data_IF_961112800578
#
_entry.id   IF_961112800578
#
_cell.length_a   1.000
_cell.length_b   1.000
_cell.length_c   1.000
_cell.angle_alpha   90.00
_cell.angle_beta   90.00
_cell.angle_gamma   90.00
#
_symmetry.space_group_name_H-M   'P 1'
#
loop_
_entity.id
_entity.type
_entity.pdbx_description
1 polymer ?
#
# COMPACT_ATOMS: atom_id res chain seq x y z
N UNK A 1 -52.92 -29.65 14.07
CA UNK A 1 -52.79 -29.04 13.99
C UNK A 1 -52.38 -27.99 14.69
N UNK A 2 -51.04 -27.06 14.20
CA UNK A 2 -51.55 -25.83 12.85
C UNK A 2 -51.66 -25.03 13.64
N UNK A 3 -50.78 -23.84 13.53
CA UNK A 3 -50.85 -22.56 13.61
C UNK A 3 -50.61 -21.76 14.80
N UNK A 4 -49.52 -21.90 14.94
CA UNK A 4 -48.77 -20.79 16.37
C UNK A 4 -47.92 -19.81 14.96
N UNK A 5 -48.94 -18.86 14.90
CA UNK A 5 -48.46 -17.42 14.21
C UNK A 5 -47.05 -17.17 14.29
N UNK A 6 -45.74 -17.56 13.52
CA UNK A 6 -44.70 -16.78 13.64
C UNK A 6 -44.60 -15.07 13.14
N UNK A 7 -45.24 -14.58 13.60
CA UNK A 7 -44.78 -13.36 13.53
C UNK A 7 -43.07 -13.17 13.44
N UNK A 8 -43.10 -12.40 11.76
CA UNK A 8 -41.92 -11.83 11.44
C UNK A 8 -42.02 -10.96 11.92
N UNK A 9 -40.89 -10.75 13.41
CA UNK A 9 -40.73 -9.47 13.77
C UNK A 9 -39.65 -8.94 12.41
N UNK A 10 -39.95 -7.93 11.81
CA UNK A 10 -39.39 -7.04 10.69
C UNK A 10 -38.19 -6.69 11.17
N UNK A 11 -37.14 -7.43 11.40
CA UNK A 11 -35.84 -6.98 11.52
C UNK A 11 -35.49 -5.94 11.05
N UNK A 12 -34.81 -4.64 11.43
CA UNK A 12 -34.44 -3.32 10.76
C UNK A 12 -32.56 -3.37 11.16
N UNK A 13 -32.36 -3.57 9.76
CA UNK A 13 -30.65 -3.05 10.21
C UNK A 13 -30.10 -1.84 10.10
N UNK A 14 -29.41 -1.10 10.84
CA UNK A 14 -28.62 -0.01 10.72
C UNK A 14 -27.62 0.24 11.06
N UNK A 15 -26.56 0.59 9.98
CA UNK A 15 -25.50 0.93 10.26
C UNK A 15 -24.57 2.19 11.35
N UNK A 16 -23.84 1.51 12.55
CA UNK A 16 -23.46 2.00 13.40
C UNK A 16 -22.58 2.96 13.02
N UNK A 17 -22.56 4.43 13.21
CA UNK A 17 -21.22 5.28 12.99
C UNK A 17 -20.35 5.78 13.83
N UNK A 18 -20.46 5.09 15.48
CA UNK A 18 -19.90 5.08 16.34
C UNK A 18 -18.63 4.58 16.83
N UNK A 19 -17.87 5.22 17.11
CA UNK A 19 -16.21 4.65 18.14
C UNK A 19 -16.37 4.54 19.25
N UNK A 20 -15.43 3.76 19.53
CA UNK A 20 -15.46 3.57 21.28
C UNK A 20 -14.97 5.29 22.49
N UNK A 21 -14.62 5.91 21.54
CA UNK A 21 -14.36 7.65 21.60
C UNK A 21 -15.91 8.10 21.67
N UNK A 22 -16.97 7.91 20.95
CA UNK A 22 -18.18 8.18 20.79
C UNK A 22 -19.25 7.43 21.47
N UNK A 23 -19.18 6.21 22.73
CA UNK A 23 -19.65 5.91 23.21
C UNK A 23 -21.40 6.46 24.12
N UNK A 24 -20.70 7.63 24.53
CA UNK A 24 -22.29 8.57 25.09
C UNK A 24 -22.91 8.97 23.88
N UNK A 25 -22.64 9.47 22.88
CA UNK A 25 -23.47 9.77 21.44
C UNK A 25 -24.00 8.95 20.83
N UNK A 26 -23.45 7.28 20.99
CA UNK A 26 -23.73 6.03 20.73
C UNK A 26 -24.93 5.69 21.70
N UNK A 27 -24.65 5.57 23.35
CA UNK A 27 -25.95 5.50 24.04
C UNK A 27 -27.23 6.67 23.85
N UNK A 28 -26.70 7.86 23.21
CA UNK A 28 -27.58 8.74 23.39
C UNK A 28 -28.86 8.32 22.31
N UNK A 29 -28.02 7.52 21.10
CA UNK A 29 -28.56 7.55 19.82
C UNK A 29 -29.36 6.32 19.69
N UNK A 30 -29.00 5.18 20.58
CA UNK A 30 -29.77 4.20 20.98
C UNK A 30 -31.07 4.47 21.38
N UNK A 31 -31.43 5.27 22.60
CA UNK A 31 -32.23 6.02 22.92
C UNK A 31 -33.26 6.23 22.16
N UNK A 32 -32.57 7.44 21.14
CA UNK A 32 -33.42 7.97 20.11
C UNK A 32 -33.71 7.13 19.27
N UNK A 33 -33.53 5.99 19.16
CA UNK A 33 -34.23 5.15 18.02
C UNK A 33 -35.27 4.31 18.82
N UNK A 34 -35.02 3.85 20.44
CA UNK A 34 -35.98 3.47 20.87
C UNK A 34 -37.35 4.71 21.42
N UNK A 35 -37.14 5.52 21.39
CA UNK A 35 -37.63 7.18 21.35
C UNK A 35 -38.92 6.74 19.90
N UNK A 36 -38.61 5.79 18.62
CA UNK A 36 -38.82 6.10 18.01
C UNK A 36 -39.74 4.92 17.27
N UNK A 37 -39.60 3.49 18.32
CA UNK A 37 -40.05 1.96 18.33
C UNK A 37 -39.24 1.58 17.39
N UNK A 38 -38.08 1.75 17.41
CA UNK A 38 -36.71 0.70 16.94
C UNK A 38 -35.85 0.57 18.85
N UNK A 39 -36.67 -0.77 18.90
CA UNK A 39 -35.51 -1.58 20.10
C UNK A 39 -34.88 -2.59 19.23
N UNK A 40 -33.34 -2.03 20.38
CA UNK A 40 -32.23 -3.06 19.50
C UNK A 40 -32.26 -4.32 20.34
N UNK A 41 -31.91 -5.00 19.34
CA UNK A 41 -31.55 -6.71 19.65
C UNK A 41 -30.73 -7.63 19.66
N UNK A 42 -29.48 -6.97 18.34
CA UNK A 42 -28.11 -7.62 17.85
C UNK A 42 -27.52 -6.40 17.63
N UNK A 43 -26.14 -6.54 18.14
CA UNK A 43 -24.58 -5.31 17.88
C UNK A 43 -23.72 -6.29 17.33
N UNK A 44 -23.67 -6.14 16.07
CA UNK A 44 -22.30 -6.61 15.07
C UNK A 44 -21.43 -5.32 14.91
N UNK A 45 -20.49 -5.60 14.14
CA UNK A 45 -18.91 -4.71 14.58
C UNK A 45 -19.73 -3.68 13.45
N UNK A 46 -20.19 -3.51 12.85
CA UNK A 46 -20.80 -2.21 12.06
C UNK A 46 -22.15 -2.08 12.01
N UNK A 47 -22.94 -2.80 12.40
CA UNK A 47 -24.79 -3.37 11.61
C UNK A 47 -25.21 -4.09 12.68
N UNK A 48 -26.38 -2.86 13.61
CA UNK A 48 -26.97 -3.52 14.57
C UNK A 48 -28.17 -3.57 13.99
N UNK A 49 -29.03 -4.62 14.65
CA UNK A 49 -30.34 -5.07 14.03
C UNK A 49 -31.01 -4.78 15.41
N UNK A 50 -32.38 -4.17 14.89
CA UNK A 50 -33.90 -3.55 15.26
C UNK A 50 -34.84 -4.24 15.09
N UNK A 51 -35.66 -4.51 16.37
CA UNK A 51 -37.38 -5.10 16.21
C UNK A 51 -37.57 -3.37 16.17
N UNK A 52 -38.89 -3.61 15.39
CA UNK A 52 -40.27 -2.81 15.86
C UNK A 52 -40.34 -2.91 16.74
N UNK A 53 -40.82 -2.32 17.89
CA UNK A 53 -41.62 -2.37 18.89
C UNK A 53 -42.45 -0.67 19.15
N UNK A 54 -43.29 -0.86 20.13
CA UNK A 54 -44.00 0.86 20.51
C UNK A 54 -42.27 1.74 21.17
N UNK A 55 -42.91 2.90 20.68
CA UNK A 55 -42.07 3.82 21.26
C UNK A 55 -41.76 3.85 22.75
N UNK A 56 -40.92 3.40 23.20
CA UNK A 56 -40.56 3.44 24.90
C UNK A 56 -38.97 4.42 24.88
N UNK A 57 -39.19 4.96 26.23
CA UNK A 57 -38.41 5.74 27.06
C UNK A 57 -36.98 4.98 27.46
N UNK A 58 -36.72 3.37 26.80
CA UNK A 58 -35.43 2.70 27.09
C UNK A 58 -34.14 3.52 27.15
N UNK A 59 -33.32 3.15 28.21
CA UNK A 59 -32.12 3.35 28.66
C UNK A 59 -31.44 2.45 28.45
N UNK A 60 -30.17 2.92 27.22
CA UNK A 60 -29.27 2.13 26.89
C UNK A 60 -27.91 2.26 27.63
N UNK A 61 -27.18 1.70 28.09
CA UNK A 61 -25.73 1.66 28.77
C UNK A 61 -24.32 0.62 28.08
N UNK A 62 -23.19 1.40 28.10
CA UNK A 62 -22.56 0.88 27.01
C UNK A 62 -21.21 0.33 27.75
N UNK A 63 -20.82 -0.97 28.30
CA UNK A 63 -19.45 -1.41 28.54
C UNK A 63 -18.89 -1.67 27.34
N UNK A 64 -17.56 -1.17 27.98
CA UNK A 64 -16.59 -1.19 27.12
C UNK A 64 -15.28 -2.28 27.00
N UNK A 65 -16.48 -3.55 27.19
CA UNK A 65 -15.87 -4.64 27.44
C UNK A 65 -16.66 -5.69 26.45
N UNK A 66 -15.73 -6.75 26.06
CA UNK A 66 -16.34 -7.88 25.19
C UNK A 66 -17.22 -8.24 26.38
N UNK A 67 -18.50 -9.24 25.71
CA UNK A 67 -19.61 -10.06 26.35
C UNK A 67 -18.80 -11.15 27.12
N UNK A 68 -18.03 -11.52 26.08
CA UNK A 68 -17.26 -13.45 26.61
C UNK A 68 -16.40 -13.09 27.97
N UNK A 69 -15.98 -11.71 27.41
CA UNK A 69 -15.09 -11.46 29.23
C UNK A 69 -15.38 -10.64 30.47
N UNK A 70 -16.77 -10.85 30.44
CA UNK A 70 -17.60 -10.21 31.62
C UNK A 70 -17.77 -11.40 32.39
N UNK A 71 -17.39 -11.49 33.84
CA UNK A 71 -17.60 -12.81 33.92
C UNK A 71 -19.35 -12.94 34.68
N UNK A 72 -19.78 -14.60 34.88
CA UNK A 72 -21.51 -14.35 34.82
C UNK A 72 -21.62 -14.15 36.09
N UNK A 73 -20.92 -14.03 37.31
CA UNK A 73 -21.53 -13.24 38.43
C UNK A 73 -21.52 -11.69 37.88
N UNK A 74 -20.79 -10.85 37.51
CA UNK A 74 -20.83 -9.61 36.92
C UNK A 74 -22.43 -9.32 36.67
N UNK A 75 -22.18 -10.14 35.39
CA UNK A 75 -24.08 -10.15 34.54
C UNK A 75 -24.98 -10.40 35.31
N UNK A 76 -24.64 -11.45 36.45
CA UNK A 76 -26.36 -11.59 36.94
C UNK A 76 -26.31 -10.42 38.45
N UNK A 77 -25.29 -10.07 38.71
CA UNK A 77 -25.43 -9.00 39.16
C UNK A 77 -26.07 -7.75 38.57
N UNK A 78 -25.96 -7.70 37.21
CA UNK A 78 -26.61 -6.47 36.50
C UNK A 78 -28.08 -6.38 36.04
N UNK A 79 -28.27 -8.37 36.00
CA UNK A 79 -29.50 -8.59 35.50
C UNK A 79 -30.41 -8.53 37.02
N UNK A 80 -30.28 -8.19 38.31
CA UNK A 80 -30.55 -8.58 39.57
C UNK A 80 -30.71 -7.27 39.78
N UNK A 81 -30.18 -6.45 38.75
CA UNK A 81 -30.10 -4.69 39.19
C UNK A 81 -31.58 -4.22 38.13
N UNK A 82 -32.03 -4.97 37.08
CA UNK A 82 -32.61 -5.16 36.53
C UNK A 82 -31.83 -4.21 34.75
N UNK A 83 -30.65 -4.40 34.41
CA UNK A 83 -30.75 -4.20 33.07
C UNK A 83 -30.44 -6.03 33.05
N UNK A 84 -30.85 -5.51 31.36
CA UNK A 84 -30.64 -7.07 30.47
C UNK A 84 -30.06 -6.63 29.58
N UNK A 85 -28.77 -7.43 29.17
CA UNK A 85 -27.77 -7.84 28.10
C UNK A 85 -28.33 -7.95 27.25
N UNK A 86 -27.89 -7.21 25.94
CA UNK A 86 -27.96 -7.29 24.34
C UNK A 86 -27.19 -8.47 24.12
N UNK A 87 -27.75 -9.19 23.00
CA UNK A 87 -26.34 -10.54 22.30
C UNK A 87 -26.42 -9.15 21.05
N UNK A 88 -24.43 -9.87 21.31
CA UNK A 88 -23.79 -8.78 20.33
C UNK A 88 -22.61 -9.78 19.96
N UNK A 89 -21.78 -9.26 19.20
CA UNK A 89 -20.28 -9.50 18.71
C UNK A 89 -19.67 -8.28 18.18
N UNK A 90 -20.17 -7.22 18.80
CA UNK A 90 -19.59 -5.53 18.79
C UNK A 90 -18.33 -5.62 19.77
N UNK A 91 -17.40 -4.72 19.89
CA UNK A 91 -16.44 -4.89 20.97
C UNK A 91 -16.48 -4.51 21.83
N UNK A 92 -18.14 -3.83 22.42
CA UNK A 92 -18.17 -3.19 23.60
C UNK A 92 -19.88 -3.82 24.10
N UNK A 93 -20.37 -4.18 24.81
CA UNK A 93 -21.35 -4.66 25.66
C UNK A 93 -22.24 -4.04 25.97
N UNK A 94 -23.68 -4.09 25.27
CA UNK A 94 -24.79 -2.67 25.74
C UNK A 94 -25.42 -3.68 26.81
N UNK A 95 -25.91 -2.83 27.43
CA UNK A 95 -26.98 -3.08 28.68
C UNK A 95 -28.83 -2.46 28.00
N UNK A 96 -29.75 -2.62 28.94
CA UNK A 96 -30.74 -1.94 28.52
C UNK A 96 -31.76 -1.49 29.67
N UNK A 97 -32.30 -1.19 30.06
CA UNK A 97 -33.59 -1.02 30.96
C UNK A 97 -34.80 -0.25 30.41
N UNK A 98 -35.81 -0.55 30.66
CA UNK A 98 -36.99 -0.19 30.51
C UNK A 98 -37.38 1.00 32.25
N UNK A 99 -37.08 0.48 33.02
CA UNK A 99 -37.60 1.13 33.93
C UNK A 99 -36.47 2.75 34.27
N UNK A 100 -37.16 3.35 34.60
CA UNK A 100 -36.48 5.01 34.85
C UNK A 100 -35.51 4.77 36.38
N UNK A 101 -35.96 4.23 37.62
CA UNK A 101 -35.75 4.41 38.34
C UNK A 101 -34.36 3.14 38.79
N UNK A 102 -34.00 2.41 37.86
CA UNK A 102 -33.13 1.44 37.82
C UNK A 102 -31.91 2.49 37.99
N UNK A 103 -31.36 1.86 39.18
CA UNK A 103 -29.78 2.52 39.36
C UNK A 103 -28.99 2.51 38.22
N UNK A 104 -27.57 3.26 38.23
CA UNK A 104 -26.64 3.20 37.27
C UNK A 104 -25.88 2.13 37.27
N UNK A 105 -25.65 1.09 36.30
CA UNK A 105 -24.67 0.32 36.67
C UNK A 105 -23.38 0.39 37.32
N UNK A 106 -22.58 1.78 37.48
CA UNK A 106 -22.04 2.34 37.63
C UNK A 106 -22.21 3.29 38.76
N UNK A 107 -22.42 2.51 40.04
CA UNK A 107 -22.35 3.61 41.36
C UNK A 107 -20.70 4.40 42.02
N UNK A 108 -19.85 3.95 41.44
CA UNK A 108 -18.56 4.50 41.76
C UNK A 108 -18.07 4.89 40.54
N UNK A 109 -17.43 6.36 40.51
CA UNK A 109 -16.72 6.90 39.50
C UNK A 109 -15.77 6.41 39.69
N UNK A 110 -15.21 5.55 40.26
CA UNK A 110 -13.53 4.87 40.15
C UNK A 110 -13.63 3.98 39.23
N UNK A 111 -14.43 2.92 39.99
CA UNK A 111 -14.49 1.12 38.60
C UNK A 111 -15.20 1.58 37.52
N UNK A 112 -15.77 2.96 37.43
CA UNK A 112 -16.19 3.37 35.72
C UNK A 112 -15.07 3.68 34.96
N UNK A 113 -14.52 4.41 35.56
CA UNK A 113 -12.66 4.99 35.15
C UNK A 113 -11.67 3.72 35.15
N UNK A 114 -12.08 2.60 35.81
CA UNK A 114 -10.85 1.66 35.41
C UNK A 114 -11.34 1.24 34.03
N UNK A 115 -12.46 0.50 33.60
CA UNK A 115 -12.95 0.09 32.56
C UNK A 115 -12.42 0.83 31.35
N UNK A 116 -13.40 2.05 31.39
CA UNK A 116 -13.42 3.12 30.31
C UNK A 116 -11.51 3.74 30.12
N UNK A 117 -11.09 3.61 31.35
CA UNK A 117 -9.68 4.38 30.77
C UNK A 117 -8.67 3.41 30.42
N UNK A 118 -8.75 1.60 30.98
CA UNK A 118 -8.04 0.84 30.81
C UNK A 118 -8.31 0.41 28.92
N UNK A 119 -9.45 0.40 28.64
CA UNK A 119 -9.59 0.09 26.91
C UNK A 119 -9.39 0.75 25.96
N UNK A 120 -9.82 2.48 26.51
CA UNK A 120 -9.28 3.60 25.84
C UNK A 120 -7.83 3.74 25.74
N UNK A 121 -7.02 3.33 26.63
CA UNK A 121 -5.47 3.62 26.42
C UNK A 121 -4.81 2.46 25.78
N UNK A 122 -5.61 1.31 25.37
CA UNK A 122 -5.48 0.19 24.58
C UNK A 122 -5.79 0.20 23.24
N UNK A 123 -6.85 1.51 23.08
CA UNK A 123 -7.32 1.48 21.75
C UNK A 123 -6.14 2.78 21.70
N UNK A 124 -5.83 3.95 21.93
CA UNK A 124 -5.10 4.81 21.76
C UNK A 124 -3.50 4.09 21.26
N UNK A 125 -3.27 3.14 22.14
CA UNK A 125 -1.87 2.26 21.64
C UNK A 125 -1.58 1.95 20.45
N UNK A 126 -3.23 0.91 20.47
CA UNK A 126 -3.02 0.71 19.16
C UNK A 126 -3.43 1.44 17.66
N UNK A 127 -4.05 2.58 18.43
CA UNK A 127 -4.41 3.84 17.01
C UNK A 127 -2.98 4.34 16.77
N UNK A 128 -1.74 4.24 17.53
CA UNK A 128 -0.53 5.07 17.63
C UNK A 128 0.20 3.76 16.90
N UNK A 129 0.14 3.08 17.15
CA UNK A 129 1.24 1.28 16.50
C UNK A 129 0.73 1.65 14.94
N UNK A 130 -0.27 1.59 14.97
CA UNK A 130 -0.62 1.61 13.81
C UNK A 130 -0.58 2.87 12.52
N UNK A 131 -0.44 3.96 13.06
CA UNK A 131 0.09 4.96 12.38
C UNK A 131 1.07 4.76 12.20
N UNK A 132 2.18 4.41 13.21
CA UNK A 132 3.55 4.33 12.54
C UNK A 132 3.73 3.70 12.03
N UNK A 133 2.87 2.25 12.11
CA UNK A 133 3.13 1.18 10.92
C UNK A 133 2.94 1.91 9.63
N UNK A 134 1.96 2.51 9.46
CA UNK A 134 1.49 3.09 7.97
C UNK A 134 2.45 4.30 7.81
N UNK A 135 3.36 4.88 8.52
CA UNK A 135 4.43 5.95 8.18
C UNK A 135 5.72 4.68 7.68
N UNK A 136 6.02 3.77 8.90
CA UNK A 136 6.94 2.63 8.37
C UNK A 136 6.64 2.15 6.94
N UNK A 137 5.67 1.95 6.68
CA UNK A 137 5.15 1.44 5.20
C UNK A 137 5.24 2.92 4.33
N UNK A 138 5.51 4.07 4.41
CA UNK A 138 5.71 4.93 3.45
C UNK A 138 6.93 5.38 3.63
N UNK A 139 7.73 4.57 4.15
CA UNK A 139 9.33 5.03 3.75
C UNK A 139 9.40 3.96 2.33
N UNK A 140 10.29 4.63 1.46
CA UNK A 140 10.70 4.52 0.34
C UNK A 140 11.58 3.66 0.47
N UNK A 141 12.14 2.65 0.11
CA UNK A 141 13.07 1.17 0.75
C UNK A 141 14.18 1.47 0.77
N UNK A 142 14.73 2.82 -0.16
CA UNK A 142 15.84 2.76 -0.26
C UNK A 142 16.62 4.16 0.32
N UNK A 143 15.50 5.24 0.39
CA UNK A 143 16.23 6.72 0.75
C UNK A 143 16.22 7.19 2.26
N UNK A 144 15.63 6.51 3.35
CA UNK A 144 14.77 7.46 4.29
C UNK A 144 13.94 8.17 4.27
N UNK A 145 13.15 9.06 5.44
CA UNK A 145 12.50 9.80 4.93
C UNK A 145 12.45 11.17 3.95
N UNK A 146 12.12 10.84 2.71
CA UNK A 146 11.72 12.01 2.00
C UNK A 146 10.85 13.28 2.55
N UNK A 147 11.22 13.98 2.71
CA UNK A 147 10.52 15.01 3.28
C UNK A 147 9.70 15.73 2.05
N UNK A 148 10.51 15.57 1.15
CA UNK A 148 10.03 16.74 -0.28
C UNK A 148 8.80 15.67 -0.93
N UNK A 149 7.70 15.86 -0.91
CA UNK A 149 6.43 15.25 -1.83
C UNK A 149 6.77 15.44 -3.32
N UNK A 150 7.65 16.28 -3.74
CA UNK A 150 7.57 16.19 -5.01
C UNK A 150 8.67 15.04 -5.75
N UNK A 151 9.75 15.06 -4.71
CA UNK A 151 10.79 13.96 -4.91
C UNK A 151 10.23 12.66 -4.92
N UNK A 152 9.10 12.39 -3.44
CA UNK A 152 8.81 11.15 -3.73
C UNK A 152 8.12 10.93 -4.71
N UNK A 153 6.81 11.48 -5.25
CA UNK A 153 6.44 11.18 -6.57
C UNK A 153 7.53 11.14 -7.76
N UNK A 154 8.39 11.43 -8.08
CA UNK A 154 9.56 11.15 -8.65
C UNK A 154 10.19 9.70 -8.51
N UNK A 155 10.23 9.48 -7.36
CA UNK A 155 11.07 8.04 -6.97
C UNK A 155 9.99 6.83 -7.42
N UNK A 156 8.60 6.84 -7.32
CA UNK A 156 7.56 6.36 -6.95
C UNK A 156 7.28 5.53 -8.88
N UNK A 157 8.04 6.93 -10.00
CA UNK A 157 7.23 6.83 -11.39
C UNK A 157 7.95 5.61 -11.87
N UNK A 158 8.13 4.82 -11.71
CA UNK A 158 8.38 3.32 -12.51
C UNK A 158 7.91 2.34 -11.85
N UNK A 159 7.28 2.63 -10.45
CA UNK A 159 5.76 1.95 -9.48
C UNK A 159 4.68 1.46 -10.73
N UNK A 160 4.10 0.25 -10.55
CA UNK A 160 3.07 0.23 -11.14
C UNK A 160 1.88 1.59 -10.69
N UNK A 161 0.81 1.87 -11.14
CA UNK A 161 0.10 3.14 -10.73
C UNK A 161 -0.74 2.73 -9.42
N UNK A 162 -0.88 1.59 -9.21
CA UNK A 162 -1.80 1.62 -7.71
C UNK A 162 -1.20 1.23 -6.89
N UNK A 163 0.32 1.19 -6.86
CA UNK A 163 1.30 1.45 -5.77
C UNK A 163 1.76 3.22 -5.88
N UNK A 164 1.61 3.34 -7.07
CA UNK A 164 1.78 5.13 -6.49
C UNK A 164 0.54 5.76 -5.90
N UNK A 165 -0.76 5.25 -6.24
CA UNK A 165 -1.79 5.90 -6.10
C UNK A 165 -2.27 5.24 -4.02
N UNK A 166 -1.58 4.31 -3.83
CA UNK A 166 -1.26 3.79 -2.63
C UNK A 166 -0.53 4.62 -1.74
N UNK A 167 0.44 4.82 -2.06
CA UNK A 167 1.13 5.60 -1.88
C UNK A 167 1.18 6.67 -1.25
N UNK A 168 0.53 7.90 -2.51
CA UNK A 168 0.23 8.78 -2.41
C UNK A 168 -0.72 9.58 -1.73
N UNK A 169 -2.06 9.02 -1.92
CA UNK A 169 -3.41 9.34 -1.89
C UNK A 169 -3.73 8.30 -0.22
N UNK A 170 -3.97 7.50 -0.58
CA UNK A 170 -4.32 6.08 0.40
C UNK A 170 -3.73 6.34 1.88
N UNK A 171 -2.47 6.09 1.69
CA UNK A 171 -1.44 5.67 3.34
C UNK A 171 -1.26 6.95 4.25
N UNK A 172 -1.18 8.47 2.86
CA UNK A 172 -1.59 9.48 4.06
C UNK A 172 -2.76 10.01 4.48
N UNK A 173 -4.28 9.30 3.96
CA UNK A 173 -4.94 9.47 4.17
C UNK A 173 -5.42 8.93 5.13
N UNK A 174 -4.91 7.45 5.42
CA UNK A 174 -5.04 6.49 6.71
C UNK A 174 -4.37 6.98 7.25
N UNK A 175 -3.04 8.00 7.43
CA UNK A 175 -1.88 8.13 8.76
C UNK A 175 -3.05 9.47 9.25
N UNK A 176 -3.54 10.63 8.53
CA UNK A 176 -4.47 11.37 8.69
C UNK A 176 -5.77 11.12 9.78
N UNK A 177 -6.21 10.07 9.14
CA UNK A 177 -7.58 9.45 9.81
C UNK A 177 -7.04 8.70 11.32
N UNK A 178 -5.73 7.71 11.44
CA UNK A 178 -5.28 7.18 12.73
C UNK A 178 -4.94 8.42 13.56
N UNK A 179 -4.50 10.00 13.08
CA UNK A 179 -4.16 10.86 13.71
C UNK A 179 -5.45 11.43 14.65
N UNK A 180 -6.25 11.55 13.25
CA UNK A 180 -8.37 11.83 14.26
C UNK A 180 -8.53 11.10 15.21
N UNK A 181 -8.29 9.71 15.43
CA UNK A 181 -8.68 8.60 16.61
C UNK A 181 -7.60 8.84 17.49
N UNK A 182 -6.63 8.95 17.20
CA UNK A 182 -5.50 9.53 18.35
C UNK A 182 -5.93 10.68 18.82
N UNK A 183 -6.80 11.65 18.87
CA UNK A 183 -6.84 13.11 19.01
C UNK A 183 -7.69 13.03 19.59
N UNK A 184 -8.97 11.82 18.90
CA UNK A 184 -10.04 11.58 19.97
C UNK A 184 -9.91 10.89 21.08
N UNK A 185 -9.43 10.04 21.22
CA UNK A 185 -9.26 9.01 22.50
C UNK A 185 -8.17 9.50 23.51
N UNK A 186 -7.33 11.01 23.12
CA UNK A 186 -6.14 11.49 23.73
C UNK A 186 -7.07 12.48 24.66
N UNK A 187 -8.67 13.09 24.12
CA UNK A 187 -9.08 14.41 24.27
C UNK A 187 -10.28 13.12 25.75
N UNK A 188 -10.97 12.55 25.10
CA UNK A 188 -11.56 11.58 25.50
C UNK A 188 -11.02 11.08 27.19
N UNK A 189 -9.66 10.82 26.68
CA UNK A 189 -9.04 10.37 27.99
C UNK A 189 -9.11 11.41 29.04
N UNK A 190 -8.15 12.46 28.53
CA UNK A 190 -7.76 13.66 29.69
C UNK A 190 -9.11 13.84 30.26
N UNK A 191 -10.50 14.22 29.30
CA UNK A 191 -11.67 14.84 30.26
C UNK A 191 -12.10 13.34 31.00
N UNK A 192 -11.94 12.24 31.06
CA UNK A 192 -12.22 11.52 32.04
C UNK A 192 -10.78 11.60 33.49
N UNK A 193 -9.99 11.93 33.14
CA UNK A 193 -9.11 12.23 34.51
C UNK A 193 -9.81 13.59 34.85
N UNK A 194 -9.86 14.77 34.05
CA UNK A 194 -10.43 15.78 34.91
C UNK A 194 -11.58 16.19 35.76
N UNK A 195 -12.69 15.90 35.23
CA UNK A 195 -14.16 16.28 35.31
C UNK A 195 -14.98 14.78 36.08
N UNK A 196 -15.71 15.13 36.57
CA UNK A 196 -17.20 14.24 36.66
C UNK A 196 -17.81 14.57 35.01
N UNK A 197 -17.94 13.34 34.46
CA UNK A 197 -18.51 13.34 33.40
C UNK A 197 -19.19 13.84 33.13
N UNK A 198 -19.57 14.74 32.23
CA UNK A 198 -20.89 15.50 31.94
C UNK A 198 -21.78 14.96 30.49
N UNK A 199 -22.59 14.24 30.64
CA UNK A 199 -23.59 14.14 29.06
C UNK A 199 -23.56 14.69 28.16
N UNK A 200 -22.78 14.81 26.79
CA UNK A 200 -22.78 15.49 25.98
C UNK A 200 -24.08 15.64 25.52
N UNK A 201 -24.59 16.43 25.42
CA UNK A 201 -25.83 17.00 24.44
C UNK A 201 -25.69 17.01 22.45
N UNK A 202 -26.34 16.15 21.66
CA UNK A 202 -26.25 16.01 20.55
C UNK A 202 -25.60 15.15 20.10
N UNK A 203 -25.83 13.73 19.52
CA UNK A 203 -25.38 13.03 18.95
C UNK A 203 -25.23 12.94 17.68
N UNK A 204 -26.24 14.08 16.54
CA UNK A 204 -26.79 13.93 15.01
C UNK A 204 -25.56 14.42 13.88
N UNK A 205 -24.73 15.61 15.06
CA UNK A 205 -23.59 15.72 13.60
C UNK A 205 -22.33 14.65 13.72
N UNK A 206 -22.23 14.70 15.16
CA UNK A 206 -21.41 13.51 15.39
C UNK A 206 -21.17 12.22 14.43
N UNK A 207 -22.63 12.01 14.61
CA UNK A 207 -22.84 10.77 13.17
C UNK A 207 -22.92 11.11 11.93
N UNK A 208 -22.85 12.42 11.95
CA UNK A 208 -23.19 12.26 10.27
C UNK A 208 -21.88 12.73 9.83
N UNK A 209 -20.96 13.52 10.72
CA UNK A 209 -19.14 13.54 10.69
C UNK A 209 -18.72 12.29 10.26
N UNK A 210 -19.08 11.03 11.55
CA UNK A 210 -18.58 9.72 11.45
C UNK A 210 -19.24 8.61 9.65
N UNK A 211 -19.90 9.33 9.69
CA UNK A 211 -20.90 8.61 8.56
C UNK A 211 -19.96 9.35 7.03
N UNK A 212 -19.87 10.83 6.71
CA UNK A 212 -18.82 10.71 5.69
C UNK A 212 -17.59 10.26 5.71
N UNK A 213 -17.06 10.64 6.75
CA UNK A 213 -15.66 9.83 6.54
C UNK A 213 -15.84 8.67 6.54
N UNK A 214 -16.60 7.31 7.42
CA UNK A 214 -16.40 6.05 6.97
C UNK A 214 -16.81 6.02 5.63
N UNK A 215 -17.68 6.33 4.72
CA UNK A 215 -18.01 6.32 3.44
C UNK A 215 -17.35 6.61 2.53
N UNK A 216 -16.14 7.72 2.83
CA UNK A 216 -15.39 8.03 1.93
C UNK A 216 -14.34 6.94 2.12
N UNK A 217 -13.65 6.54 2.96
CA UNK A 217 -12.57 5.92 3.27
C UNK A 217 -13.20 4.24 2.27
N UNK A 218 -14.45 3.55 2.83
CA UNK A 218 -14.74 2.71 1.93
C UNK A 218 -14.88 2.79 0.19
N UNK A 219 -15.33 4.22 -0.24
CA UNK A 219 -15.45 4.68 -1.39
C UNK A 219 -13.76 4.65 -2.10
N UNK A 220 -12.76 5.08 -1.33
CA UNK A 220 -11.32 5.14 -1.66
C UNK A 220 -10.78 4.28 -1.83
N UNK A 221 -11.00 3.07 -0.50
CA UNK A 221 -10.63 1.11 -0.87
C UNK A 221 -11.32 0.53 -2.16
N UNK A 222 -12.37 0.68 -2.37
CA UNK A 222 -13.27 -0.47 -3.34
C UNK A 222 -12.54 0.80 -4.78
N UNK A 223 -12.70 1.83 -5.11
CA UNK A 223 -12.37 2.58 -6.10
C UNK A 223 -10.58 2.29 -6.31
N UNK A 224 -9.64 1.79 -5.22
CA UNK A 224 -8.58 1.61 -5.54
C UNK A 224 -8.24 -0.06 -5.69
N UNK A 225 -9.22 -0.95 -5.30
CA UNK A 225 -9.68 -2.19 -6.01
C UNK A 225 -10.35 -2.43 -6.90
N UNK A 226 -11.42 -1.49 -7.53
CA UNK A 226 -11.41 -1.37 -8.66
C UNK A 226 -10.45 -1.15 -9.56
N UNK A 227 -9.38 0.11 -9.33
CA UNK A 227 -8.29 0.32 -10.31
C UNK A 227 -7.60 -0.49 -10.63
N UNK A 228 -7.09 -1.03 -9.55
CA UNK A 228 -5.89 -2.22 -9.34
C UNK A 228 -6.55 -3.87 -10.13
N UNK A 229 -7.51 -3.77 -10.18
CA UNK A 229 -8.07 -5.26 -10.85
C UNK A 229 -8.60 -4.60 -12.27
N UNK A 230 -9.31 -3.60 -12.51
CA UNK A 230 -9.79 -3.22 -13.81
C UNK A 230 -8.86 -2.56 -14.53
N UNK A 231 -8.05 -1.39 -14.13
CA UNK A 231 -7.28 -0.58 -14.81
C UNK A 231 -5.86 -1.07 -14.95
N UNK A 232 -5.19 -1.09 -16.53
CA UNK A 232 -4.50 -2.48 -17.22
C UNK A 232 -3.42 -1.58 -17.32
N UNK A 233 -2.85 -1.34 -16.42
CA UNK A 233 -1.57 -0.89 -16.19
C UNK A 233 -0.41 -2.34 -16.40
N UNK A 234 -0.65 -2.73 -17.75
CA UNK A 234 -0.33 -3.89 -18.04
C UNK A 234 1.52 -4.05 -17.77
N UNK A 235 1.68 -4.80 -16.82
CA UNK A 235 3.24 -5.35 -16.79
C UNK A 235 2.44 -6.49 -17.83
N UNK A 236 3.34 -7.05 -18.96
CA UNK A 236 3.21 -8.10 -20.02
C UNK A 236 5.16 -7.99 -19.69
N UNK A 237 5.13 -9.29 -18.59
CA UNK A 237 6.67 -9.51 -18.59
C UNK A 237 6.56 -11.27 -18.98
N UNK A 238 7.52 -11.32 -20.30
CA UNK A 238 7.54 -12.70 -20.63
C UNK A 238 9.26 -13.42 -20.59
N UNK A 239 9.25 -14.39 -20.10
CA UNK A 239 10.71 -15.53 -19.66
C UNK A 239 10.87 -16.01 -21.15
N UNK A 240 9.21 -16.85 -21.46
CA UNK A 240 9.70 -17.51 -22.76
C UNK A 240 10.35 -17.11 -23.84
N UNK A 241 11.49 -17.49 -24.30
CA UNK A 241 11.93 -17.10 -25.53
C UNK A 241 11.37 -16.78 -26.86
N UNK A 242 10.63 -17.93 -26.88
CA UNK A 242 9.40 -17.43 -28.48
C UNK A 242 9.00 -15.97 -27.82
N UNK A 243 8.24 -16.30 -26.89
CA UNK A 243 7.28 -14.62 -26.74
C UNK A 243 8.29 -13.61 -26.42
N UNK A 244 9.13 -13.59 -26.28
CA UNK A 244 10.01 -12.92 -25.69
C UNK A 244 11.04 -11.96 -27.12
N UNK A 245 10.69 -13.18 -27.95
CA UNK A 245 11.52 -13.25 -29.51
C UNK A 245 10.62 -12.55 -30.11
N UNK A 246 9.44 -12.54 -29.80
CA UNK A 246 8.49 -12.27 -30.76
C UNK A 246 8.18 -10.90 -29.70
N UNK A 247 7.73 -10.18 -29.08
CA UNK A 247 8.38 -8.76 -28.46
C UNK A 247 9.01 -8.00 -29.70
N UNK A 248 8.17 -6.95 -29.97
CA UNK A 248 8.95 -6.44 -30.68
C UNK A 248 8.75 -4.47 -30.45
N UNK A 249 9.79 -4.11 -30.12
CA UNK A 249 9.73 -2.45 -29.37
C UNK A 249 10.82 -1.36 -30.71
N UNK A 250 10.31 -0.88 -31.76
CA UNK A 250 11.05 -0.38 -32.26
C UNK A 250 11.90 0.86 -32.27
N UNK A 251 11.71 0.98 -30.96
CA UNK A 251 12.62 2.10 -29.74
C UNK A 251 13.14 1.59 -29.31
N UNK A 252 13.39 0.43 -28.41
CA UNK A 252 14.47 -0.35 -28.07
C UNK A 252 15.32 -0.55 -28.75
N UNK A 253 16.37 -0.36 -28.31
CA UNK A 253 18.06 -1.27 -28.73
C UNK A 253 17.88 -2.32 -27.86
N UNK A 254 17.63 -3.22 -28.69
CA UNK A 254 17.86 -4.97 -28.62
C UNK A 254 19.77 -5.20 -28.33
N UNK A 255 19.27 -6.69 -27.90
CA UNK A 255 20.98 -7.36 -27.74
C UNK A 255 21.09 -7.14 -29.10
N UNK A 256 20.27 -7.49 -30.19
CA UNK A 256 20.65 -8.59 -31.46
C UNK A 256 21.10 -7.09 -32.52
N UNK A 257 20.81 -5.83 -31.94
CA UNK A 257 21.30 -4.91 -32.50
C UNK A 257 22.16 -4.23 -31.96
N UNK A 258 22.72 -3.89 -30.89
CA UNK A 258 23.68 -3.84 -29.88
C UNK A 258 25.16 -4.79 -30.24
N UNK A 259 25.20 -5.86 -30.13
CA UNK A 259 25.98 -7.16 -30.48
C UNK A 259 25.97 -8.19 -31.72
N UNK A 260 25.27 -8.10 -33.14
CA UNK A 260 24.76 -9.22 -33.70
C UNK A 260 26.15 -10.11 -33.80
N UNK A 261 27.01 -10.05 -33.44
CA UNK A 261 28.20 -11.31 -33.34
C UNK A 261 28.03 -11.89 -32.63
N UNK A 262 27.22 -11.65 -31.04
CA UNK A 262 27.05 -12.63 -29.81
C UNK A 262 25.84 -13.14 -29.75
N UNK A 263 24.75 -12.29 -30.27
CA UNK A 263 23.28 -12.50 -30.05
C UNK A 263 23.46 -13.65 -31.36
N UNK A 264 24.34 -14.18 -32.28
CA UNK A 264 23.70 -15.30 -33.12
C UNK A 264 24.75 -16.21 -32.28
N UNK A 265 25.26 -16.13 -31.45
CA UNK A 265 25.85 -17.26 -30.98
C UNK A 265 24.92 -17.72 -29.51
N UNK A 266 24.27 -16.31 -28.57
CA UNK A 266 23.02 -17.04 -27.96
C UNK A 266 22.12 -17.22 -28.19
N UNK A 267 21.30 -16.83 -29.39
CA UNK A 267 20.19 -17.04 -30.16
C UNK A 267 20.56 -18.77 -30.25
N UNK A 268 21.46 -19.29 -30.63
CA UNK A 268 21.51 -20.78 -31.04
C UNK A 268 21.85 -21.52 -30.13
N UNK A 269 22.12 -21.23 -28.55
CA UNK A 269 22.23 -22.05 -27.42
C UNK A 269 21.15 -21.33 -26.85
N UNK A 270 20.12 -20.99 -26.95
CA UNK A 270 18.24 -21.01 -26.53
C UNK A 270 18.10 -22.05 -26.06
N UNK A 271 17.68 -23.01 -26.96
CA UNK A 271 17.32 -23.98 -26.91
C UNK A 271 18.18 -25.50 -26.65
N UNK A 272 17.79 -26.16 -25.88
CA UNK A 272 18.30 -27.48 -25.09
C UNK A 272 17.61 -28.32 -25.38
N UNK A 273 18.25 -29.65 -25.75
CA UNK A 273 17.55 -31.44 -25.81
C UNK A 273 17.52 -31.59 -24.12
N UNK A 274 16.72 -32.11 -23.40
CA UNK A 274 16.31 -32.68 -22.51
C UNK A 274 15.75 -33.62 -22.91
N UNK A 275 16.56 -34.84 -22.84
CA UNK A 275 15.84 -36.33 -23.57
C UNK A 275 15.24 -36.07 -25.03
N UNK A 276 13.66 -36.31 -25.10
CA UNK A 276 12.99 -36.24 -26.32
C UNK A 276 12.42 -34.81 -26.71
N UNK A 277 12.47 -34.01 -25.94
CA UNK A 277 11.99 -32.51 -25.72
C UNK A 277 13.32 -31.38 -25.47
N UNK A 278 12.57 -30.62 -26.45
CA UNK A 278 13.55 -29.00 -26.40
C UNK A 278 13.21 -28.16 -25.29
N UNK A 279 13.67 -27.87 -25.06
CA UNK A 279 13.57 -26.82 -23.43
C UNK A 279 14.08 -25.74 -23.58
N UNK A 280 13.70 -25.08 -22.82
CA UNK A 280 14.78 -23.44 -23.23
C UNK A 280 15.58 -23.86 -21.92
N UNK A 281 16.78 -22.82 -22.85
CA UNK A 281 18.41 -23.35 -22.33
C UNK A 281 18.17 -22.70 -20.33
N UNK A 282 18.26 -23.65 -20.01
CA UNK A 282 18.31 -22.83 -18.13
C UNK A 282 19.49 -22.02 -17.55
N UNK A 283 20.18 -22.02 -18.54
CA UNK A 283 22.15 -21.23 -17.96
C UNK A 283 21.47 -19.95 -18.75
N UNK A 284 20.36 -19.37 -19.93
CA UNK A 284 20.16 -18.24 -19.67
C UNK A 284 18.57 -17.94 -19.84
N UNK A 285 18.91 -16.35 -19.05
CA UNK A 285 17.57 -15.64 -18.95
C UNK A 285 17.44 -14.75 -19.95
N UNK A 286 16.62 -14.46 -20.60
CA UNK A 286 16.22 -13.51 -22.10
C UNK A 286 14.43 -13.24 -21.11
N UNK A 287 14.67 -11.92 -20.59
CA UNK A 287 13.32 -11.60 -20.58
C UNK A 287 13.18 -10.17 -21.52
N UNK A 288 11.67 -9.93 -21.64
CA UNK A 288 11.16 -8.81 -22.30
C UNK A 288 10.18 -8.40 -21.33
N UNK A 289 10.09 -6.63 -21.36
CA UNK A 289 8.71 -6.26 -20.63
C UNK A 289 8.48 -5.35 -20.88
N UNK A 290 6.74 -4.84 -21.07
CA UNK A 290 6.16 -3.60 -21.51
C UNK A 290 5.21 -3.36 -20.08
N UNK A 291 5.89 -2.03 -19.76
CA UNK A 291 4.88 -1.27 -18.49
C UNK A 291 4.27 -0.15 -19.01
N UNK A 292 3.00 0.33 -18.26
CA UNK A 292 3.20 1.27 -18.63
C UNK A 292 1.92 2.11 -17.19
N UNK A 293 2.18 3.00 -16.73
CA UNK A 293 1.76 3.47 -15.76
C UNK A 293 0.67 5.59 -16.30
N UNK A 294 0.99 5.89 -14.96
CA UNK A 294 0.00 7.42 -14.89
C UNK A 294 1.04 8.44 -15.76
N UNK A 295 2.69 8.07 -15.22
CA UNK A 295 3.64 9.02 -15.77
C UNK A 295 4.57 8.59 -16.38
N UNK A 296 4.78 7.45 -17.28
CA UNK A 296 5.22 7.05 -18.32
C UNK A 296 3.84 6.17 -19.08
N UNK A 297 4.12 6.64 -20.68
CA UNK A 297 3.29 6.49 -21.45
C UNK A 297 3.43 5.08 -22.01
N UNK A 298 4.97 4.63 -21.78
CA UNK A 298 5.63 3.20 -22.00
C UNK A 298 6.98 2.94 -21.18
N UNK A 299 7.40 1.94 -20.35
CA UNK A 299 8.26 1.31 -20.35
C UNK A 299 8.43 0.05 -20.54
N UNK A 300 9.73 0.26 -21.16
CA UNK A 300 10.25 -1.68 -22.30
C UNK A 300 11.72 -2.01 -21.61
N UNK A 301 11.69 -3.08 -21.11
CA UNK A 301 13.16 -3.76 -21.26
C UNK A 301 13.54 -4.47 -22.04
N UNK A 302 14.72 -5.22 -22.18
CA UNK A 302 15.29 -6.36 -22.33
C UNK A 302 16.25 -7.04 -21.40
N UNK A 303 16.33 -7.94 -20.71
CA UNK A 303 17.17 -8.33 -19.84
C UNK A 303 17.55 -9.83 -20.40
N UNK A 304 19.14 -9.61 -20.46
CA UNK A 304 19.99 -10.76 -20.96
C UNK A 304 20.95 -11.42 -19.81
N UNK A 305 20.85 -12.41 -19.78
CA UNK A 305 22.13 -13.06 -19.58
C UNK A 305 22.22 -14.32 -19.35
N UNK A 306 23.72 -15.03 -19.84
CA UNK A 306 24.13 -15.87 -20.32
C UNK A 306 25.44 -16.34 -20.27
N UNK A 307 25.79 -17.55 -20.28
CA UNK A 307 27.38 -17.96 -20.01
C UNK A 307 28.09 -17.44 -21.22
N UNK A 308 29.26 -16.83 -20.66
CA UNK A 308 30.57 -16.71 -21.95
C UNK A 308 31.26 -17.68 -22.17
N UNK A 309 31.04 -18.29 -23.48
CA UNK A 309 32.35 -19.31 -23.50
C UNK A 309 33.43 -18.69 -24.13
N UNK A 310 33.24 -17.41 -24.54
CA UNK A 310 34.82 -16.75 -24.42
C UNK A 310 35.37 -16.54 -24.07
N UNK A 311 35.00 -16.71 -22.26
CA UNK A 311 35.78 -16.12 -21.36
C UNK A 311 36.23 -17.56 -20.64
N UNK A 312 37.56 -17.97 -20.57
CA UNK A 312 37.93 -18.75 -19.76
C UNK A 312 37.70 -18.54 -18.46
N UNK A 313 36.94 -19.69 -17.74
CA UNK A 313 36.82 -19.88 -16.31
C UNK A 313 37.72 -19.41 -15.41
N UNK A 314 38.97 -19.12 -15.80
CA UNK A 314 40.06 -19.26 -15.04
C UNK A 314 40.54 -17.22 -15.03
N UNK A 315 40.07 -16.95 -13.83
CA UNK A 315 40.14 -15.92 -12.83
C UNK A 315 39.75 -14.45 -13.79
N UNK A 316 38.67 -14.22 -12.99
CA UNK A 316 37.71 -12.67 -13.40
C UNK A 316 37.08 -12.72 -14.63
N UNK A 317 35.94 -13.12 -14.90
CA UNK A 317 34.95 -12.98 -15.60
C UNK A 317 33.35 -13.95 -15.68
N UNK A 318 32.98 -12.70 -15.01
CA UNK A 318 31.38 -12.91 -15.25
C UNK A 318 30.64 -13.19 -16.24
N UNK A 319 29.31 -13.60 -16.22
CA UNK A 319 28.02 -13.85 -17.67
C UNK A 319 27.93 -12.97 -18.44
N UNK A 320 28.24 -12.59 -19.65
CA UNK A 320 27.72 -11.71 -20.72
C UNK A 320 26.20 -10.95 -20.22
N UNK A 321 26.48 -10.18 -19.64
CA UNK A 321 25.01 -9.30 -19.13
C UNK A 321 24.42 -8.40 -20.09
N UNK A 322 23.37 -7.89 -20.35
CA UNK A 322 22.91 -6.89 -21.28
C UNK A 322 21.41 -6.54 -20.84
N UNK A 323 20.80 -5.64 -19.89
CA UNK A 323 19.98 -4.72 -19.49
C UNK A 323 19.68 -3.32 -20.14
N UNK A 324 18.45 -3.34 -20.62
CA UNK A 324 17.96 -1.91 -20.92
C UNK A 324 16.52 -1.76 -20.60
N UNK A 325 16.04 -0.36 -20.32
CA UNK A 325 15.49 -0.03 -19.96
C UNK A 325 15.45 1.24 -20.74
N UNK A 326 14.24 1.20 -21.81
CA UNK A 326 13.81 2.70 -22.35
C UNK A 326 12.38 3.07 -21.60
N UNK A 327 12.15 4.23 -20.99
CA UNK A 327 10.84 5.04 -20.49
C UNK A 327 10.88 6.67 -21.03
N UNK A 328 9.44 5.81 -21.74
CA UNK A 328 9.01 7.14 -22.83
C UNK A 328 7.78 8.04 -21.56
N UNK A 329 8.01 8.88 -20.61
CA UNK A 329 7.35 9.97 -20.08
C UNK A 329 6.54 10.38 -20.92
N UNK A 330 5.32 10.72 -20.22
CA UNK A 330 4.02 12.06 -20.41
C UNK A 330 4.77 13.76 -21.03
N UNK A 331 5.86 13.60 -20.01
CA UNK A 331 6.63 15.22 -20.93
C UNK A 331 7.86 14.77 -20.56
N UNK A 332 8.88 15.80 -21.25
CA UNK A 332 10.59 15.71 -21.25
C UNK A 332 10.35 16.72 -19.62
N UNK A 333 9.48 17.00 -18.76
CA UNK A 333 9.93 17.58 -17.75
C UNK A 333 9.86 16.35 -16.51
N UNK A 334 8.69 15.39 -16.61
CA UNK A 334 8.65 14.58 -15.98
C UNK A 334 9.84 13.35 -16.42
N UNK A 335 10.70 13.26 -17.37
CA UNK A 335 11.69 12.20 -17.51
C UNK A 335 12.94 13.17 -16.96
N UNK A 336 12.95 14.67 -17.12
CA UNK A 336 14.18 15.16 -16.23
C UNK A 336 14.51 14.77 -14.80
N UNK A 337 13.12 14.79 -14.33
CA UNK A 337 12.48 15.05 -12.96
C UNK A 337 12.63 13.36 -12.30
N UNK A 338 12.38 12.02 -13.09
CA UNK A 338 12.63 10.91 -12.74
C UNK A 338 14.04 10.63 -13.07
N UNK A 339 15.04 10.94 -13.74
CA UNK A 339 16.12 10.63 -14.42
C UNK A 339 16.74 10.82 -12.86
N UNK A 340 17.21 11.90 -12.35
CA UNK A 340 18.29 11.59 -11.60
C UNK A 340 18.24 10.71 -10.21
N UNK A 341 16.73 10.48 -9.89
CA UNK A 341 16.67 9.55 -8.58
C UNK A 341 16.52 7.92 -9.23
N UNK A 342 16.24 7.70 -10.35
CA UNK A 342 16.62 6.50 -10.85
C UNK A 342 18.01 5.77 -11.47
N UNK A 343 19.10 7.03 -11.64
CA UNK A 343 20.18 6.87 -11.91
C UNK A 343 20.64 6.23 -10.34
N UNK A 344 20.48 6.85 -9.35
CA UNK A 344 20.59 6.70 -8.16
C UNK A 344 20.35 5.10 -7.82
N UNK A 345 19.15 4.69 -7.87
CA UNK A 345 18.47 3.63 -7.62
C UNK A 345 19.15 2.47 -8.37
N UNK A 346 19.49 3.16 -9.86
CA UNK A 346 20.07 1.42 -10.73
C UNK A 346 21.64 1.41 -10.46
N UNK A 347 22.52 2.65 -9.80
CA UNK A 347 23.84 2.37 -9.36
C UNK A 347 23.52 1.43 -8.39
N UNK A 348 22.34 1.72 -7.17
CA UNK A 348 22.52 1.12 -6.03
C UNK A 348 22.26 -0.20 -6.57
N UNK A 349 21.29 -0.42 -7.08
CA UNK A 349 20.78 -2.33 -7.24
C UNK A 349 22.11 -2.81 -8.12
N UNK A 350 22.86 -2.05 -8.78
CA UNK A 350 24.39 -2.66 -9.54
C UNK A 350 25.22 -2.39 -8.68
N UNK A 351 25.29 -2.41 -7.00
CA UNK A 351 26.76 -1.91 -6.58
C UNK A 351 27.18 -1.14 -6.58
N UNK A 352 27.37 -0.03 -7.53
CA UNK A 352 28.17 1.32 -7.38
C UNK A 352 27.77 1.99 -6.79
N UNK A 353 29.11 2.90 -6.25
CA UNK A 353 29.16 4.00 -4.72
C UNK A 353 28.08 5.00 -5.32
N UNK A 354 27.36 5.29 -4.87
CA UNK A 354 26.25 6.56 -5.32
C UNK A 354 26.57 7.80 -4.73
N UNK A 355 27.54 8.37 -4.23
CA UNK A 355 28.75 9.70 -4.25
C UNK A 355 27.75 10.71 -4.97
N UNK A 356 27.81 11.71 -4.66
CA UNK A 356 27.38 12.95 -5.37
C UNK A 356 28.33 13.64 -5.99
N UNK A 357 29.23 13.09 -5.64
CA UNK A 357 31.07 13.26 -6.65
C UNK A 357 30.66 12.88 -8.22
N UNK A 358 30.97 11.31 -7.40
CA UNK A 358 30.73 10.28 -8.38
C UNK A 358 29.52 10.59 -9.97
N UNK A 359 28.30 10.80 -9.68
CA UNK A 359 27.33 10.70 -10.40
C UNK A 359 27.29 12.28 -10.93
N UNK A 360 28.40 13.42 -10.73
CA UNK A 360 28.60 14.48 -11.36
C UNK A 360 29.88 14.37 -12.62
N UNK A 361 30.88 13.33 -12.09
CA UNK A 361 31.58 12.92 -12.79
C UNK A 361 31.22 11.86 -14.11
N UNK A 362 30.19 11.22 -13.94
CA UNK A 362 29.88 10.25 -15.04
C UNK A 362 29.38 11.14 -16.27
N UNK A 363 28.96 12.52 -16.00
CA UNK A 363 27.92 13.20 -17.20
C UNK A 363 29.25 13.66 -18.28
N UNK A 364 28.72 13.54 -19.35
CA UNK A 364 29.50 13.98 -20.99
C UNK A 364 28.95 14.54 -21.69
N UNK A 365 29.21 15.50 -22.81
CA UNK A 365 28.75 16.21 -23.92
C UNK A 365 28.16 15.08 -25.15
N UNK A 366 27.13 14.91 -26.04
CA UNK A 366 26.79 14.09 -26.79
C UNK A 366 25.87 15.13 -27.91
N UNK A 367 26.27 15.46 -29.06
CA UNK A 367 25.42 16.09 -29.88
C UNK A 367 23.81 15.73 -29.93
N UNK A 368 22.61 16.06 -29.97
CA UNK A 368 21.05 15.47 -29.74
C UNK A 368 20.94 14.84 -28.42
N UNK A 369 21.50 14.77 -27.80
CA UNK A 369 21.24 14.22 -26.38
C UNK A 369 21.09 15.52 -25.24
N UNK A 370 20.22 15.61 -24.54
CA UNK A 370 19.99 16.87 -23.52
C UNK A 370 20.21 16.27 -22.13
N UNK A 371 20.54 14.62 -22.25
CA UNK A 371 21.76 14.31 -20.95
C UNK A 371 22.13 12.99 -21.32
N UNK A 372 23.52 13.04 -21.14
CA UNK A 372 24.72 11.76 -21.40
C UNK A 372 25.16 11.19 -20.12
N UNK A 373 25.19 9.99 -19.73
CA UNK A 373 25.89 9.76 -18.36
C UNK A 373 26.65 8.30 -18.91
N UNK A 374 27.89 7.95 -18.02
CA UNK A 374 28.65 7.02 -18.26
C UNK A 374 29.34 6.58 -17.44
N UNK A 375 29.55 5.33 -16.98
CA UNK A 375 30.31 4.76 -15.94
C UNK A 375 30.90 3.12 -15.50
N UNK A 376 31.56 3.14 -15.93
CA UNK A 376 32.25 1.50 -15.69
C UNK A 376 32.60 1.44 -13.99
N UNK A 377 32.41 0.36 -13.40
CA UNK A 377 32.56 0.03 -12.54
C UNK A 377 34.64 -0.41 -12.23
N UNK A 378 34.78 0.18 -10.83
CA UNK A 378 36.03 0.84 -10.54
C UNK A 378 36.83 -0.46 -9.34
N UNK A 379 37.31 -0.11 -9.01
CA UNK A 379 37.89 -1.44 -8.10
C UNK A 379 37.21 -1.05 -6.21
N UNK A 380 36.76 0.14 -6.39
CA UNK A 380 36.10 0.26 -5.00
C UNK A 380 34.09 -0.11 -5.28
N UNK A 381 33.87 -0.89 -6.66
CA UNK A 381 32.33 -1.43 -6.74
C UNK A 381 33.40 -2.83 -6.77
N UNK A 382 33.54 -3.66 -5.57
CA UNK A 382 33.35 -4.75 -5.81
C UNK A 382 32.88 -5.69 -6.31
N UNK A 383 31.98 -5.94 -6.46
CA UNK A 383 31.00 -6.79 -7.07
C UNK A 383 30.78 -6.41 -8.64
N UNK A 384 30.31 -5.39 -8.95
CA UNK A 384 30.26 -4.88 -10.15
C UNK A 384 31.41 -4.78 -10.68
N UNK A 385 32.74 -4.61 -10.08
CA UNK A 385 33.87 -4.34 -10.86
C UNK A 385 34.66 -5.68 -11.23
N UNK A 386 34.20 -7.11 -10.55
CA UNK A 386 34.48 -8.32 -10.78
C UNK A 386 33.22 -8.93 -12.50
N UNK A 387 32.27 -8.29 -12.34
CA UNK A 387 31.15 -8.44 -13.07
C UNK A 387 31.86 -7.72 -14.48
N UNK A 388 32.67 -6.40 -14.63
CA UNK A 388 33.35 -5.44 -15.87
C UNK A 388 31.99 -4.51 -15.64
N UNK A 389 30.64 -4.83 -14.99
CA UNK A 389 29.78 -3.97 -14.99
C UNK A 389 29.77 -2.52 -15.87
N UNK A 390 29.37 -2.24 -17.04
CA UNK A 390 29.10 -0.93 -17.17
C UNK A 390 27.76 -0.26 -17.66
N UNK A 391 28.07 1.01 -16.78
CA UNK A 391 25.83 1.06 -17.46
C UNK A 391 25.95 2.80 -18.06
N UNK A 392 25.12 3.17 -18.90
CA UNK A 392 24.90 4.27 -19.62
C UNK A 392 23.39 4.32 -19.55
N UNK A 393 23.36 6.12 -19.19
CA UNK A 393 22.21 6.40 -18.70
C UNK A 393 22.49 8.24 -19.70
N UNK A 394 21.04 8.08 -20.72
CA UNK A 394 20.60 8.80 -21.67
C UNK A 394 19.15 9.31 -21.90
N UNK A 395 19.70 11.01 -22.01
CA UNK A 395 17.84 11.37 -22.18
C UNK A 395 17.56 12.70 -23.19
N UNK A 396 16.57 12.68 -24.08
CA UNK A 396 16.37 13.20 -25.28
C UNK A 396 14.63 13.36 -25.43
N UNK A 397 14.39 14.83 -25.08
CA UNK A 397 12.84 14.73 -24.86
C UNK A 397 11.97 14.38 -23.51
N UNK A 398 11.07 13.66 -24.05
CA UNK A 398 10.42 12.91 -22.91
C UNK A 398 10.93 11.29 -23.16
N UNK A 399 12.12 10.98 -23.46
CA UNK A 399 12.72 9.62 -23.74
C UNK A 399 13.59 9.66 -22.52
N UNK A 400 13.61 8.81 -21.82
CA UNK A 400 14.83 8.53 -20.92
C UNK A 400 15.38 6.96 -21.24
N UNK A 401 16.54 6.63 -21.42
CA UNK A 401 17.42 4.98 -21.73
C UNK A 401 18.31 4.85 -20.43
N UNK A 402 18.46 3.33 -19.87
CA UNK A 402 19.36 2.97 -18.85
C UNK A 402 19.64 1.56 -19.40
N UNK A 403 21.52 1.52 -20.09
CA UNK A 403 21.40 0.58 -20.37
C UNK A 403 22.82 0.07 -19.05
N UNK A 404 22.88 -1.30 -18.84
CA UNK A 404 24.00 -1.85 -18.11
C UNK A 404 24.24 -3.32 -18.72
N UNK A 405 25.56 -3.53 -18.84
CA UNK A 405 26.20 -4.56 -19.34
C UNK A 405 27.16 -4.58 -19.02
N UNK A 406 27.67 -5.95 -19.16
CA UNK A 406 29.33 -6.73 -19.17
C UNK A 406 29.46 -7.69 -19.68
N UNK A 407 30.49 -7.63 -20.54
CA UNK A 407 31.10 -7.70 -21.55
C UNK A 407 32.18 -7.08 -22.38
N UNK A 408 32.64 -7.57 -23.37
CA UNK A 408 34.16 -7.18 -23.99
C UNK A 408 33.51 -5.84 -24.74
N UNK A 409 32.10 -5.38 -24.84
CA UNK A 409 32.15 -3.95 -25.83
C UNK A 409 32.54 -2.85 -24.58
N UNK A 410 33.14 -1.57 -25.02
CA UNK A 410 32.90 -0.17 -24.53
C UNK A 410 31.41 0.33 -24.63
N UNK A 411 30.47 0.09 -23.72
CA UNK A 411 29.36 0.78 -23.57
C UNK A 411 29.40 2.25 -24.54
N UNK A 412 29.94 3.04 -23.99
CA UNK A 412 30.26 4.12 -24.66
C UNK A 412 30.39 4.39 -26.35
N UNK A 413 31.05 3.51 -26.64
CA UNK A 413 31.36 3.70 -27.91
C UNK A 413 30.09 3.38 -28.81
N UNK A 414 28.79 2.79 -28.02
CA UNK A 414 27.53 1.99 -28.54
C UNK A 414 26.34 3.94 -28.30
N UNK A 415 26.94 4.79 -27.42
CA UNK A 415 25.76 6.04 -27.84
C UNK A 415 25.26 6.48 -28.74
N UNK A 416 25.63 6.52 -30.07
CA UNK A 416 25.05 6.77 -31.09
C UNK A 416 23.92 5.78 -31.99
N UNK A 417 23.96 4.93 -31.13
CA UNK A 417 23.07 3.64 -31.32
C UNK A 417 21.94 3.75 -30.82
N UNK A 418 21.87 4.03 -29.76
CA UNK A 418 20.56 4.10 -28.90
C UNK A 418 20.43 5.96 -29.22
N UNK A 419 21.08 6.70 -29.26
CA UNK A 419 20.40 8.47 -29.49
C UNK A 419 19.71 8.29 -30.70
N UNK A 420 20.07 7.85 -31.94
CA UNK A 420 19.45 7.28 -33.29
C UNK A 420 18.26 6.65 -33.01
N UNK A 421 17.53 6.20 -31.78
CA UNK A 421 16.39 5.70 -31.46
C UNK A 421 15.35 6.70 -30.91
N UNK A 422 16.23 7.67 -30.09
CA UNK A 422 15.24 8.32 -29.08
C UNK A 422 15.00 9.46 -29.75
#
# INVERSE_FOLDING_TARGET
MHGGAVMSDKIKQKICYFDLADIYQEQNWLEDMARKGLLLTYTGYLIYDFAYGEPTERRYRILPEKRKKIEQEELDIYESCGWTCVRGTHASTVFYTDDQNVPEPFTDAVTEKKYYAKRLFSALISSIVTAIYILWILRPSSKGFVLNPVDFYYQLADQLSPFICLYLVICPLLVLFSLTIVFKYARLIWQLKREAFKRTSGFKVRRYVNMILINAIIVLLVGLFIYVIFVPDKRIMTSSFKEALAYKDAELVRFSEFDPSAWDEVRANMIVRDGNKNIDNPDITYETSYDRNIMMTKMSSEDLSAPSRTYTRDKSGGNLMYHVQLYKAKSAKIAARFMPSNIENQLEGMNFDVSKKRIRDMRFKYDGLDYAAYIRASEKDEFAYELGTQMLFLRKGNKYVVVAYSGPIDLKSKVGLFAAKM
#
